data_IF_432984686521
#
_entry.id   IF_432984686521
#
_cell.length_a   1.000
_cell.length_b   1.000
_cell.length_c   1.000
_cell.angle_alpha   90.00
_cell.angle_beta   90.00
_cell.angle_gamma   90.00
#
_symmetry.space_group_name_H-M   'P 1'
#
loop_
_entity.id
_entity.type
_entity.pdbx_description
1 polymer ?
#
# COMPACT_ATOMS: atom_id res chain seq x y z
N UNK A 1 6.52 19.12 9.17
CA UNK A 1 5.75 17.83 9.09
C UNK A 1 4.67 18.31 8.83
N UNK A 2 3.97 17.21 8.10
CA UNK A 2 2.55 16.90 7.68
C UNK A 2 2.08 16.28 9.35
N UNK A 3 1.01 16.35 9.61
CA UNK A 3 0.25 15.97 10.78
C UNK A 3 -0.74 14.77 9.96
N UNK A 4 -1.13 14.05 10.35
CA UNK A 4 -2.03 12.67 10.45
C UNK A 4 -2.86 12.55 11.63
N UNK A 5 -3.93 12.63 11.68
CA UNK A 5 -5.10 12.22 12.49
C UNK A 5 -5.22 10.83 12.67
N UNK A 6 -4.67 9.67 13.98
CA UNK A 6 -5.11 8.46 13.64
C UNK A 6 -5.98 8.11 14.35
N UNK A 7 -7.09 7.02 14.14
CA UNK A 7 -7.75 6.71 15.45
C UNK A 7 -7.55 4.79 15.67
N UNK A 8 -6.69 4.15 16.69
CA UNK A 8 -7.31 3.40 16.79
C UNK A 8 -7.95 2.51 17.43
N UNK A 9 -9.05 1.41 16.99
CA UNK A 9 -9.99 0.74 17.79
C UNK A 9 -9.73 0.10 18.83
N UNK A 10 -8.70 -0.06 19.41
CA UNK A 10 -8.20 -0.24 21.20
C UNK A 10 -6.91 0.24 21.14
N UNK A 11 -6.97 0.32 22.05
CA UNK A 11 -5.74 0.97 22.76
C UNK A 11 -4.65 -0.01 22.90
N UNK A 12 -4.51 -1.28 22.61
CA UNK A 12 -3.44 -2.37 22.54
C UNK A 12 -3.29 -2.28 21.17
N UNK A 13 -3.32 -1.65 20.08
CA UNK A 13 -2.84 -1.29 18.94
C UNK A 13 -1.51 -0.57 19.16
N UNK A 14 -0.78 -0.81 18.16
CA UNK A 14 0.66 0.06 18.02
C UNK A 14 0.26 0.93 16.92
N UNK A 15 0.69 2.25 17.47
CA UNK A 15 0.86 3.16 16.24
C UNK A 15 1.87 3.26 15.54
N UNK A 16 1.90 3.18 13.95
CA UNK A 16 2.71 3.26 12.93
C UNK A 16 3.82 3.99 13.23
N UNK A 17 5.08 4.03 13.06
CA UNK A 17 5.78 4.88 13.18
C UNK A 17 7.18 4.70 12.37
N UNK A 18 8.08 5.79 11.93
CA UNK A 18 9.30 5.59 11.05
C UNK A 18 10.20 4.95 12.10
N UNK A 19 11.12 4.14 11.50
CA UNK A 19 11.67 3.18 12.43
C UNK A 19 13.54 3.95 12.28
N UNK A 20 13.27 4.71 11.18
CA UNK A 20 14.94 5.88 11.17
C UNK A 20 14.27 7.09 10.99
N UNK A 21 14.73 8.31 10.94
CA UNK A 21 14.78 9.26 10.41
C UNK A 21 14.80 9.05 9.11
N UNK A 22 15.38 8.55 8.02
CA UNK A 22 15.92 8.54 6.82
C UNK A 22 14.26 7.74 6.27
N UNK A 23 13.74 6.95 7.10
CA UNK A 23 12.43 5.79 6.50
C UNK A 23 11.28 6.91 5.61
N UNK A 24 10.71 6.56 4.50
CA UNK A 24 9.57 7.01 3.71
C UNK A 24 8.63 6.05 4.13
N UNK A 25 8.47 4.99 4.62
CA UNK A 25 7.36 4.54 4.91
C UNK A 25 7.02 4.15 6.37
N UNK A 26 6.22 3.57 7.34
CA UNK A 26 5.76 3.05 8.89
C UNK A 26 4.87 1.85 8.43
N UNK A 27 5.67 0.89 8.85
CA UNK A 27 4.98 -0.33 9.02
C UNK A 27 3.41 -0.68 9.63
N UNK A 28 2.40 -1.05 8.93
CA UNK A 28 1.57 -1.97 9.66
C UNK A 28 1.40 -3.15 9.69
N UNK A 29 1.12 -3.30 10.95
CA UNK A 29 0.30 -4.82 11.68
C UNK A 29 -0.49 -5.56 11.57
N UNK A 30 -0.94 -6.86 11.58
CA UNK A 30 -1.99 -7.36 11.34
C UNK A 30 -2.61 -7.30 12.87
N UNK A 31 -3.97 -6.99 12.66
CA UNK A 31 -4.79 -6.76 13.96
C UNK A 31 -6.00 -8.05 13.68
N UNK A 32 -5.75 -9.30 13.97
CA UNK A 32 -6.55 -10.49 13.66
C UNK A 32 -6.81 -10.98 15.43
N UNK A 33 -7.53 -11.69 15.70
CA UNK A 33 -7.62 -12.32 16.81
C UNK A 33 -7.16 -13.74 16.50
N UNK A 34 -7.51 -14.60 15.54
CA UNK A 34 -6.77 -15.47 14.84
C UNK A 34 -6.00 -15.51 13.50
N UNK A 35 -5.04 -16.66 13.90
CA UNK A 35 -4.08 -17.17 12.64
C UNK A 35 -4.73 -17.37 11.46
N UNK A 36 -4.33 -16.44 10.45
CA UNK A 36 -5.11 -16.78 8.67
C UNK A 36 -3.26 -18.00 8.46
N UNK A 37 -3.70 -19.06 8.00
CA UNK A 37 -2.93 -19.58 6.54
C UNK A 37 -3.44 -18.90 4.97
N UNK A 38 -2.44 -18.38 4.90
CA UNK A 38 -2.74 -17.65 3.59
C UNK A 38 -2.24 -19.10 2.84
N UNK A 39 -2.77 -19.53 1.64
CA UNK A 39 -2.09 -20.84 0.71
C UNK A 39 -1.56 -20.15 -0.52
N UNK A 40 -0.84 -20.79 -1.13
CA UNK A 40 -0.13 -20.20 -2.11
C UNK A 40 -1.51 -20.09 -3.12
N UNK A 41 -0.74 -18.79 -3.87
CA UNK A 41 -1.82 -17.98 -5.12
C UNK A 41 -3.30 -17.32 -4.17
N UNK A 42 -3.32 -17.55 -3.31
CA UNK A 42 -5.18 -17.16 -2.26
C UNK A 42 -3.96 -15.44 -1.92
N UNK A 43 -5.01 -14.83 -1.92
CA UNK A 43 -5.50 -13.59 -1.17
C UNK A 43 -6.37 -13.62 0.14
N UNK A 44 -6.04 -12.68 0.94
CA UNK A 44 -6.50 -12.21 2.24
C UNK A 44 -6.20 -10.73 2.47
N UNK A 45 -8.15 -10.13 2.66
CA UNK A 45 -7.94 -8.72 3.69
C UNK A 45 -7.57 -9.11 4.83
N UNK A 46 -6.57 -8.38 5.56
CA UNK A 46 -6.20 -7.80 6.92
C UNK A 46 -6.11 -7.16 7.23
N UNK A 47 -7.40 -7.08 8.29
CA UNK A 47 -7.58 -5.31 9.17
C UNK A 47 -6.50 -5.32 9.93
N UNK A 48 -6.58 -3.58 10.48
CA UNK A 48 -5.47 -3.03 11.13
C UNK A 48 -4.96 -2.63 12.24
N UNK A 49 -6.77 -2.23 12.31
CA UNK A 49 -7.42 -1.90 13.68
C UNK A 49 -7.35 -0.31 13.61
N UNK A 50 -6.71 0.14 12.55
CA UNK A 50 -6.41 1.50 12.22
C UNK A 50 -7.89 2.19 11.43
N UNK A 51 -8.02 3.72 11.58
CA UNK A 51 -8.33 4.88 11.24
C UNK A 51 -7.31 5.96 10.81
N UNK A 52 -7.86 6.63 9.36
CA UNK A 52 -6.90 7.81 9.79
C UNK A 52 -7.65 9.14 9.20
N UNK A 53 -7.28 10.48 9.10
CA UNK A 53 -7.76 11.29 8.60
C UNK A 53 -6.30 12.15 8.25
N UNK A 54 -6.35 12.17 6.35
CA UNK A 54 -5.37 12.69 5.54
C UNK A 54 -5.11 14.09 5.22
N UNK A 55 -4.88 15.23 5.62
CA UNK A 55 -4.79 16.42 4.64
C UNK A 55 -5.02 16.26 2.88
N UNK A 56 -5.87 17.32 2.97
CA UNK A 56 -6.03 17.89 1.19
C UNK A 56 -4.78 17.34 1.06
N UNK A 57 -4.63 16.80 -0.67
CA UNK A 57 -3.81 17.18 -1.62
C UNK A 57 -2.31 16.08 -0.99
N UNK A 58 -2.89 15.20 -0.51
CA UNK A 58 -1.95 14.06 0.42
C UNK A 58 -2.75 12.63 -0.10
N UNK A 59 -2.14 11.46 0.13
CA UNK A 59 -2.81 9.92 -0.03
C UNK A 59 -2.10 9.65 0.73
N UNK A 60 -1.98 8.11 1.69
CA UNK A 60 -1.11 7.17 1.72
C UNK A 60 -1.21 6.15 0.90
N UNK A 61 -0.26 5.55 0.53
CA UNK A 61 0.21 4.19 -0.06
C UNK A 61 0.56 3.30 0.40
N UNK A 62 -0.44 2.18 0.23
CA UNK A 62 -0.08 0.55 0.72
C UNK A 62 0.63 -0.08 0.21
N UNK A 63 2.38 -0.20 0.51
CA UNK A 63 2.90 -0.49 -0.24
C UNK A 63 3.77 -2.11 0.22
N UNK A 64 3.67 -3.28 -0.37
CA UNK A 64 4.87 -4.47 0.44
C UNK A 64 5.90 -3.83 0.77
N UNK A 65 6.46 -4.75 1.90
CA UNK A 65 7.51 -4.70 2.75
C UNK A 65 8.72 -5.74 2.38
N UNK A 66 9.57 -5.12 1.62
CA UNK A 66 10.61 -5.90 1.21
C UNK A 66 11.33 -7.07 1.45
N UNK A 67 11.25 -7.47 3.13
CA UNK A 67 11.79 -8.53 3.64
C UNK A 67 10.67 -9.79 2.99
N UNK A 68 9.39 -8.94 3.83
CA UNK A 68 8.16 -10.10 2.94
C UNK A 68 8.19 -10.63 1.35
N UNK A 69 8.45 -9.56 0.43
CA UNK A 69 8.62 -10.43 -0.85
C UNK A 69 9.44 -11.30 -1.29
N UNK A 70 11.15 -10.43 -0.48
CA UNK A 70 12.26 -10.99 -0.98
C UNK A 70 12.05 -12.42 -0.69
N UNK A 71 11.72 -12.90 0.93
CA UNK A 71 12.21 -14.25 1.40
C UNK A 71 10.74 -14.60 1.25
N UNK A 72 9.43 -14.23 1.58
CA UNK A 72 8.14 -15.15 1.68
C UNK A 72 7.69 -15.04 0.69
N UNK A 73 7.46 -14.39 -0.64
CA UNK A 73 7.02 -14.22 -2.05
C UNK A 73 5.62 -13.48 -1.46
N UNK A 74 5.40 -12.87 -0.16
CA UNK A 74 3.99 -12.32 -0.37
C UNK A 74 4.23 -10.79 -0.48
N UNK A 75 2.92 -10.10 -0.95
CA UNK A 75 2.74 -8.67 -1.78
C UNK A 75 1.59 -8.53 -1.10
N UNK A 76 1.48 -6.93 -2.02
CA UNK A 76 -0.47 -6.47 -1.37
C UNK A 76 -0.33 -6.40 -3.01
N UNK A 77 -1.96 -6.64 -2.83
CA UNK A 77 -2.14 -7.30 -4.12
C UNK A 77 -2.16 -6.23 -5.12
N UNK A 78 -2.84 -4.92 -4.35
CA UNK A 78 -3.02 -3.62 -5.22
C UNK A 78 -2.58 -2.93 -5.27
N UNK A 79 -1.34 -3.43 -5.21
CA UNK A 79 -0.05 -2.63 -4.83
C UNK A 79 0.08 -1.64 -5.73
N UNK A 80 0.37 0.41 -5.18
CA UNK A 80 0.05 1.00 -4.50
C UNK A 80 -1.35 0.29 -4.35
N UNK A 81 -1.58 0.25 -3.00
CA UNK A 81 -3.02 0.63 -2.45
C UNK A 81 -3.49 2.14 -2.21
N UNK A 82 -4.42 2.91 -2.48
CA UNK A 82 -4.77 3.72 -2.24
C UNK A 82 -5.48 4.12 -1.11
N UNK A 83 -5.35 5.41 -0.63
CA UNK A 83 -6.17 5.73 0.44
C UNK A 83 -6.24 6.89 0.30
N UNK A 84 -7.42 7.60 0.07
CA UNK A 84 -7.74 8.94 -0.37
C UNK A 84 -8.24 9.61 1.01
N UNK A 85 -8.06 10.69 0.67
CA UNK A 85 -7.85 11.81 2.26
C UNK A 85 -9.22 11.93 2.58
N UNK A 86 -10.32 11.38 2.07
CA UNK A 86 -11.50 11.78 2.92
C UNK A 86 -12.13 10.55 2.83
N UNK A 87 -11.35 9.11 2.75
CA UNK A 87 -11.77 7.79 3.37
C UNK A 87 -11.04 7.51 4.67
N UNK A 88 -12.25 7.71 5.73
CA UNK A 88 -12.56 7.37 7.07
C UNK A 88 -13.01 5.57 7.79
N UNK A 89 -12.57 4.88 7.08
CA UNK A 89 -12.64 3.48 6.85
C UNK A 89 -11.47 3.22 7.71
N UNK A 90 -11.85 1.70 8.32
CA UNK A 90 -10.34 0.48 8.81
C UNK A 90 -9.34 0.46 7.30
N UNK A 91 -8.17 1.14 8.13
CA UNK A 91 -7.04 0.66 6.90
C UNK A 91 -7.27 -1.32 7.11
N UNK A 92 -7.16 -1.39 6.03
CA UNK A 92 -7.10 -2.94 5.68
C UNK A 92 -5.92 -3.42 4.64
N UNK A 93 -5.49 -4.75 4.80
CA UNK A 93 -4.02 -5.08 4.07
C UNK A 93 -4.64 -6.27 3.11
N UNK A 94 -4.69 -5.81 1.60
CA UNK A 94 -5.30 -6.75 0.64
C UNK A 94 -3.90 -7.53 0.59
N UNK A 95 -3.19 -8.73 1.11
CA UNK A 95 -2.08 -9.40 0.97
C UNK A 95 -2.65 -10.87 -0.02
N UNK A 96 -1.51 -11.32 -1.16
CA UNK A 96 -1.31 -12.15 -1.81
C UNK A 96 -0.32 -12.71 -1.63
N UNK A 97 -0.49 -14.44 -1.63
CA UNK A 97 1.08 -15.33 -1.40
C UNK A 97 1.46 -15.79 -2.66
N UNK A 98 2.15 -15.54 -3.58
CA UNK A 98 3.05 -15.81 -4.63
C UNK A 98 4.28 -17.17 -4.50
N UNK A 99 4.01 -17.56 -3.39
CA UNK A 99 4.92 -18.71 -3.28
C UNK A 99 4.37 -19.94 -3.40
N UNK A 100 5.11 -21.29 -3.56
CA UNK A 100 4.57 -22.30 -3.17
C UNK A 100 4.06 -23.27 -1.95
N UNK A 101 4.32 -22.15 -0.56
CA UNK A 101 4.54 -22.42 0.86
C UNK A 101 3.12 -21.60 1.54
N UNK A 102 2.49 -22.42 2.16
CA UNK A 102 1.46 -21.46 3.56
C UNK A 102 2.05 -20.49 3.94
N UNK A 103 1.81 -19.52 4.07
CA UNK A 103 2.41 -18.22 4.58
C UNK A 103 1.42 -17.93 5.95
N UNK A 104 1.86 -18.50 7.01
CA UNK A 104 1.03 -17.99 8.21
C UNK A 104 0.98 -16.51 8.66
N UNK A 105 0.31 -15.87 9.01
CA UNK A 105 -0.23 -14.39 9.48
C UNK A 105 -0.56 -14.66 10.94
N UNK A 106 0.49 -14.26 11.52
CA UNK A 106 0.11 -13.68 13.09
C UNK A 106 -0.59 -12.24 13.49
N UNK A 107 -0.89 -12.26 14.84
CA UNK A 107 -1.18 -10.77 15.33
C UNK A 107 -0.21 -10.42 15.67
N UNK A 108 0.09 -8.92 15.49
CA UNK A 108 1.31 -7.98 15.25
C UNK A 108 2.10 -7.82 14.29
N UNK A 109 2.24 -9.28 13.19
CA UNK A 109 3.26 -9.48 12.08
C UNK A 109 2.75 -8.40 11.09
N UNK A 110 3.64 -7.53 10.92
CA UNK A 110 4.04 -6.40 9.99
C UNK A 110 4.26 -6.86 9.07
N UNK A 111 2.74 -6.71 8.14
CA UNK A 111 2.28 -6.92 6.85
C UNK A 111 2.49 -6.18 5.61
N UNK A 112 2.58 -4.73 5.85
CA UNK A 112 3.13 -3.82 4.81
C UNK A 112 3.52 -2.38 5.72
N UNK A 113 3.67 -1.70 4.35
CA UNK A 113 4.25 -0.48 4.78
C UNK A 113 3.24 0.80 4.57
N UNK A 114 2.83 1.91 5.27
CA UNK A 114 2.33 2.52 4.81
C UNK A 114 3.04 4.18 4.20
N UNK A 115 2.76 4.82 3.25
CA UNK A 115 3.70 5.84 2.65
C UNK A 115 2.75 6.82 2.41
N UNK A 116 3.12 8.29 3.54
CA UNK A 116 2.68 9.15 2.60
C UNK A 116 2.91 10.25 1.48
N UNK A 117 2.52 10.17 0.03
CA UNK A 117 2.31 11.07 -0.88
C UNK A 117 1.47 12.17 -1.14
N UNK A 118 2.61 13.18 -1.76
CA UNK A 118 1.68 14.30 -2.60
C UNK A 118 0.68 13.97 -3.53
N UNK A 119 -0.19 14.62 -3.80
CA UNK A 119 -1.39 14.13 -4.92
C UNK A 119 -1.60 15.60 -5.52
N UNK A 120 -1.12 15.64 -6.93
CA UNK A 120 -1.56 16.85 -8.13
C UNK A 120 -3.06 16.30 -8.62
N UNK A 121 -3.68 16.79 -8.63
CA UNK A 121 -5.04 16.74 -9.34
C UNK A 121 -5.09 17.42 -10.62
N UNK A 122 -5.35 16.34 -11.78
CA UNK A 122 -5.32 17.28 -13.15
C UNK A 122 -7.26 17.29 -13.64
N UNK A 123 -7.27 18.67 -14.67
CA UNK A 123 -7.79 18.57 -15.08
C UNK A 123 -8.28 18.18 -16.30
N UNK A 124 -9.32 17.29 -17.18
CA UNK A 124 -9.01 16.59 -18.04
C UNK A 124 -9.83 17.58 -18.82
N UNK A 125 -9.25 18.26 -20.50
CA UNK A 125 -9.58 18.81 -21.63
C UNK A 125 -9.48 17.67 -22.51
N UNK A 126 -11.20 17.61 -23.26
CA UNK A 126 -11.13 16.66 -24.40
C UNK A 126 -10.91 17.50 -25.55
N UNK A 127 -10.22 16.91 -26.40
CA UNK A 127 -9.32 17.20 -27.90
C UNK A 127 -9.47 16.05 -28.69
N UNK A 128 -9.52 16.72 -30.06
CA UNK A 128 -9.90 15.47 -30.90
C UNK A 128 -8.20 15.49 -31.32
N UNK A 129 -7.44 16.18 -31.37
CA UNK A 129 -6.16 16.02 -31.74
C UNK A 129 -4.87 16.40 -30.32
N UNK A 130 -4.01 15.44 -30.47
CA UNK A 130 -2.68 15.16 -29.73
C UNK A 130 -1.80 15.96 -29.88
N UNK A 131 -0.73 16.74 -29.73
CA UNK A 131 0.40 17.46 -30.35
C UNK A 131 0.98 15.98 -30.64
N UNK A 132 1.93 16.31 -31.48
CA UNK A 132 2.94 15.04 -32.12
C UNK A 132 4.32 15.22 -31.26
N UNK A 133 4.73 14.33 -31.14
CA UNK A 133 6.35 14.20 -30.30
C UNK A 133 6.82 13.11 -31.41
N UNK A 134 8.36 12.88 -31.09
CA UNK A 134 8.90 12.25 -31.75
C UNK A 134 9.24 10.85 -31.30
N UNK A 135 8.13 10.13 -30.45
CA UNK A 135 7.74 9.23 -29.71
C UNK A 135 6.77 8.56 -30.44
N UNK A 136 5.86 9.35 -30.47
CA UNK A 136 4.44 8.94 -31.43
C UNK A 136 3.62 8.30 -30.50
N UNK A 137 3.09 7.14 -31.03
CA UNK A 137 2.35 6.08 -30.19
C UNK A 137 3.41 4.55 -30.16
N UNK A 138 4.68 5.06 -30.12
CA UNK A 138 5.76 3.92 -29.72
C UNK A 138 5.52 3.50 -28.36
N UNK A 139 5.25 2.34 -27.83
CA UNK A 139 5.18 1.70 -26.41
C UNK A 139 5.67 0.37 -26.74
N UNK A 140 5.43 -0.22 -25.30
CA UNK A 140 5.87 -1.44 -25.27
C UNK A 140 7.01 -2.10 -25.56
N UNK A 141 8.12 -1.60 -25.24
CA UNK A 141 9.79 -2.03 -25.87
C UNK A 141 9.66 -1.42 -26.57
N UNK A 142 9.03 -0.78 -27.82
CA UNK A 142 9.65 -0.15 -29.09
C UNK A 142 11.31 -0.15 -29.25
N UNK A 143 11.49 0.43 -28.09
CA UNK A 143 13.21 1.15 -27.38
C UNK A 143 14.25 -0.08 -27.62
N UNK A 144 13.64 -1.41 -27.59
CA UNK A 144 14.41 -2.46 -27.35
C UNK A 144 14.74 -3.07 -26.33
N UNK A 145 15.33 -3.95 -25.50
CA UNK A 145 15.14 -4.82 -24.23
C UNK A 145 16.98 -4.56 -23.86
N UNK A 146 17.50 -4.15 -24.81
CA UNK A 146 19.20 -3.85 -24.80
C UNK A 146 19.83 -2.83 -25.41
#
# INVERSE_FOLDING_TARGET
MTEILIKRFSKNITLPKYETNGSSGMDLAANIENEIDLAPGKTAIIPTGLAISIPKNFEIQIRPRSGLAAKNQISVLNTPGTIDADYRGELKVILINHSDKVFKIEKGLRIAQMVLCPVIKATLKDVDILETTKRGSDGFGSTGIK
#
